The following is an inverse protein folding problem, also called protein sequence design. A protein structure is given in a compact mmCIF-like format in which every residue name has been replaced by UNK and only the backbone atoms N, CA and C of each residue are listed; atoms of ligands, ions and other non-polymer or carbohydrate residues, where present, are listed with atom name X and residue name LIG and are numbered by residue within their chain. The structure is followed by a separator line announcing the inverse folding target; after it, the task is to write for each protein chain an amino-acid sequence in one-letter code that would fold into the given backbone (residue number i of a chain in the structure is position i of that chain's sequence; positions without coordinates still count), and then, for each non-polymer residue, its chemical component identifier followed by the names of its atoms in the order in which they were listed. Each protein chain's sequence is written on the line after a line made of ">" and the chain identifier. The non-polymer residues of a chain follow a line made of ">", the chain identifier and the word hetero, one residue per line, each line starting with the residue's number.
data_IF_994443802483
#
_entry.id   IF_994443802483
#
_cell.length_a   1.000
_cell.length_b   1.000
_cell.length_c   1.000
_cell.angle_alpha   90.00
_cell.angle_beta   90.00
_cell.angle_gamma   90.00
#
_symmetry.space_group_name_H-M   'P 1'
#
loop_
_entity.id
_entity.type
_entity.pdbx_description
1 polymer ?
#
# COMPACT_ATOMS: atom_id res chain seq x y z
N UNK A 1 72.12 -32.24 -9.11
CA UNK A 1 71.06 -32.17 -10.24
C UNK A 1 70.26 -31.68 -8.77
N UNK A 2 69.69 -30.41 -9.03
CA UNK A 2 68.28 -29.67 -8.10
C UNK A 2 67.47 -29.38 -8.65
N UNK A 3 66.16 -30.35 -8.44
CA UNK A 3 64.96 -29.52 -9.19
C UNK A 3 64.19 -29.13 -8.69
N UNK A 4 64.42 -27.54 -9.33
CA UNK A 4 63.37 -26.52 -8.90
C UNK A 4 62.41 -26.36 -9.42
N UNK A 5 61.14 -27.10 -8.44
CA UNK A 5 59.77 -27.36 -8.35
C UNK A 5 59.11 -25.88 -8.08
N UNK A 6 58.64 -25.18 -9.59
CA UNK A 6 57.77 -23.89 -9.52
C UNK A 6 56.36 -24.52 -9.15
N UNK A 7 56.32 -23.98 -7.99
CA UNK A 7 54.51 -23.80 -7.30
C UNK A 7 53.83 -22.90 -8.23
N UNK A 8 53.15 -22.95 -8.80
CA UNK A 8 52.81 -21.61 -9.86
C UNK A 8 51.00 -22.03 -8.76
N UNK A 9 50.79 -20.70 -8.07
CA UNK A 9 49.51 -20.10 -7.38
C UNK A 9 48.61 -19.58 -8.21
N UNK A 10 47.65 -20.35 -8.95
CA UNK A 10 46.47 -19.48 -9.31
C UNK A 10 45.79 -18.96 -8.46
N UNK A 11 45.73 -17.51 -8.54
CA UNK A 11 44.57 -16.68 -7.56
C UNK A 11 43.36 -16.84 -8.52
N UNK A 12 42.28 -17.52 -8.20
CA UNK A 12 41.08 -17.62 -8.63
C UNK A 12 40.45 -16.59 -8.08
N UNK A 13 40.45 -15.48 -8.50
CA UNK A 13 39.19 -14.24 -7.95
C UNK A 13 37.97 -14.69 -8.59
N UNK A 14 37.09 -15.51 -7.54
CA UNK A 14 35.75 -15.53 -8.16
C UNK A 14 35.20 -14.34 -7.70
N UNK A 15 35.01 -13.38 -8.75
CA UNK A 15 34.21 -12.23 -9.24
C UNK A 15 32.68 -13.02 -9.13
N UNK A 16 32.57 -12.57 -7.94
CA UNK A 16 31.00 -12.38 -7.61
C UNK A 16 29.84 -11.90 -7.88
N UNK A 17 29.56 -12.19 -9.10
CA UNK A 17 28.77 -11.23 -9.92
C UNK A 17 27.32 -11.24 -9.30
N UNK A 18 27.65 -9.92 -8.72
CA UNK A 18 26.57 -9.33 -8.03
C UNK A 18 25.10 -9.69 -8.64
N UNK A 19 24.22 -10.46 -8.39
CA UNK A 19 23.36 -10.62 -8.96
C UNK A 19 22.43 -8.89 -9.13
N UNK A 20 22.16 -8.30 -10.00
CA UNK A 20 21.27 -6.72 -10.15
C UNK A 20 19.35 -7.54 -9.68
N UNK A 21 19.14 -7.17 -8.65
CA UNK A 21 18.12 -7.60 -7.38
C UNK A 21 16.91 -6.36 -8.50
N UNK A 22 16.27 -7.03 -8.80
CA UNK A 22 14.85 -5.86 -8.97
C UNK A 22 13.45 -5.96 -8.38
N UNK A 23 12.69 -5.34 -7.77
CA UNK A 23 11.48 -5.89 -7.59
C UNK A 23 10.20 -4.72 -8.20
N UNK A 24 9.21 -4.92 -8.51
CA UNK A 24 7.92 -4.52 -9.14
C UNK A 24 6.76 -4.46 -7.74
N UNK A 25 6.29 -3.08 -7.58
CA UNK A 25 5.72 -2.96 -6.54
C UNK A 25 4.65 -2.10 -7.05
N UNK A 26 3.23 -3.05 -7.58
CA UNK A 26 1.86 -2.48 -8.17
C UNK A 26 1.24 -1.59 -6.74
N UNK A 27 0.84 -0.10 -7.03
CA UNK A 27 -0.21 0.60 -6.27
C UNK A 27 -1.34 0.55 -7.05
N UNK A 28 -2.49 -0.11 -6.02
CA UNK A 28 -4.05 0.81 -6.52
C UNK A 28 -5.00 1.48 -5.65
N UNK A 29 -5.64 2.21 -5.94
CA UNK A 29 -6.47 3.14 -5.25
C UNK A 29 -7.41 2.77 -4.48
N UNK A 30 -8.45 3.39 -4.60
CA UNK A 30 -9.74 2.84 -3.12
C UNK A 30 -10.71 1.30 -3.59
N UNK A 31 -10.24 0.29 -3.31
CA UNK A 31 -11.09 -0.85 -3.20
C UNK A 31 -12.67 -0.68 -2.41
N UNK A 32 -13.78 -0.33 -2.63
CA UNK A 32 -14.76 0.51 -2.49
C UNK A 32 -16.06 -0.81 -2.79
N UNK A 33 -16.98 -0.55 -2.15
CA UNK A 33 -18.35 -1.69 -2.39
C UNK A 33 -19.60 -0.67 -1.98
N UNK A 34 -20.43 -0.18 -2.62
CA UNK A 34 -21.34 0.59 -2.94
C UNK A 34 -22.61 -0.80 -2.71
N UNK A 35 -23.99 -0.34 -2.12
CA UNK A 35 -24.76 -1.46 -2.27
C UNK A 35 -25.36 -1.72 -3.26
N UNK A 36 -25.25 -1.18 -4.93
CA UNK A 36 -25.40 -1.63 -6.11
C UNK A 36 -24.57 -2.87 -6.59
N UNK A 37 -23.27 -3.26 -6.14
CA UNK A 37 -22.00 -4.01 -5.99
C UNK A 37 -22.48 -4.78 -5.14
N UNK A 38 -23.10 -4.68 -4.33
CA UNK A 38 -23.44 -5.81 -3.16
C UNK A 38 -24.66 -6.67 -4.10
N UNK A 39 -25.64 -5.82 -4.20
CA UNK A 39 -26.60 -6.65 -5.45
C UNK A 39 -26.10 -7.56 -6.52
N UNK A 40 -25.18 -6.71 -6.91
CA UNK A 40 -25.01 -7.63 -8.44
C UNK A 40 -23.90 -8.79 -8.42
N UNK A 41 -23.18 -8.81 -7.16
CA UNK A 41 -22.43 -9.62 -6.67
C UNK A 41 -23.64 -11.03 -6.02
N UNK A 42 -24.52 -10.86 -5.78
CA UNK A 42 -24.95 -11.71 -5.03
C UNK A 42 -25.68 -12.73 -5.76
N UNK A 43 -25.51 -14.11 -5.13
CA UNK A 43 -25.92 -15.72 -6.08
C UNK A 43 -26.99 -16.06 -4.69
N UNK A 44 -27.44 -17.61 -5.48
CA UNK A 44 -28.17 -18.07 -4.56
C UNK A 44 -27.65 -18.59 -3.07
N UNK A 45 -26.30 -18.66 -3.06
CA UNK A 45 -25.74 -19.05 -1.80
C UNK A 45 -25.00 -18.08 -0.86
N UNK A 46 -24.54 -17.23 -1.97
CA UNK A 46 -23.42 -16.23 -1.06
C UNK A 46 -23.46 -15.01 -1.82
N UNK A 47 -22.24 -14.16 -2.48
CA UNK A 47 -21.47 -13.40 -3.21
C UNK A 47 -20.75 -14.09 -3.87
N UNK A 48 -20.68 -13.34 -5.18
CA UNK A 48 -19.58 -13.71 -5.99
C UNK A 48 -18.92 -12.45 -6.33
N UNK A 49 -17.87 -11.65 -6.05
CA UNK A 49 -17.28 -10.92 -7.12
C UNK A 49 -15.91 -11.25 -7.60
N UNK A 50 -15.75 -12.12 -8.21
CA UNK A 50 -14.77 -12.51 -9.55
C UNK A 50 -15.08 -11.25 -10.58
N UNK A 51 -16.09 -11.65 -11.31
CA UNK A 51 -16.38 -11.01 -12.38
C UNK A 51 -15.13 -9.27 -12.25
N UNK A 52 -15.33 -8.94 -10.51
CA UNK A 52 -14.56 -7.29 -10.39
C UNK A 52 -13.62 -7.03 -11.10
N UNK A 53 -12.72 -8.34 -10.83
CA UNK A 53 -10.91 -8.38 -10.92
C UNK A 53 -10.76 -9.37 -12.48
N UNK A 54 -11.34 -10.13 -13.32
CA UNK A 54 -10.95 -10.80 -14.31
C UNK A 54 -10.53 -10.28 -15.45
N UNK A 55 -10.51 -9.11 -15.37
CA UNK A 55 -9.99 -8.39 -16.71
C UNK A 55 -8.11 -7.83 -16.54
N UNK A 56 -7.84 -7.76 -15.07
CA UNK A 56 -7.21 -6.90 -14.38
C UNK A 56 -6.13 -8.10 -13.22
N UNK A 57 -6.87 -9.08 -13.17
CA UNK A 57 -6.09 -9.95 -12.40
C UNK A 57 -4.73 -10.57 -12.62
N UNK A 58 -4.37 -10.33 -14.12
CA UNK A 58 -2.77 -10.97 -14.62
C UNK A 58 -2.06 -9.50 -14.19
N UNK A 59 -2.46 -8.23 -14.39
CA UNK A 59 -1.43 -7.48 -14.68
C UNK A 59 -1.30 -7.43 -12.74
N UNK A 60 -2.38 -7.35 -12.37
CA UNK A 60 -1.83 -7.81 -10.89
C UNK A 60 -0.93 -8.16 -10.53
N UNK A 61 -1.06 -10.11 -10.92
CA UNK A 61 -0.56 -11.25 -10.60
C UNK A 61 1.15 -10.86 -11.20
N UNK A 62 1.02 -10.05 -11.85
CA UNK A 62 2.26 -9.81 -12.42
C UNK A 62 3.63 -8.78 -11.80
N UNK A 63 3.01 -8.09 -10.72
CA UNK A 63 3.92 -7.42 -10.02
C UNK A 63 4.03 -8.45 -8.89
N UNK A 64 5.63 -8.37 -8.05
CA UNK A 64 6.22 -8.96 -7.04
C UNK A 64 4.92 -8.65 -5.78
N UNK A 65 4.60 -7.35 -5.80
CA UNK A 65 3.84 -7.18 -4.43
C UNK A 65 2.81 -6.37 -4.66
N UNK A 66 1.74 -6.71 -4.60
CA UNK A 66 0.64 -5.85 -5.35
C UNK A 66 -0.15 -5.18 -3.90
N UNK A 67 -0.67 -4.10 -3.91
CA UNK A 67 -0.51 -3.57 -2.84
C UNK A 67 -1.76 -2.39 -3.07
N UNK A 68 -3.15 -2.75 -2.15
CA UNK A 68 -4.24 -1.35 -2.49
C UNK A 68 -5.21 -1.32 -0.95
N UNK A 69 -5.46 -0.12 -1.23
CA UNK A 69 -6.47 0.45 0.02
C UNK A 69 -7.71 -0.24 0.17
N UNK A 70 -8.02 -0.89 1.14
CA UNK A 70 -9.33 -1.45 1.25
C UNK A 70 -10.07 -0.28 2.38
N UNK A 71 -10.83 0.08 1.51
CA UNK A 71 -11.78 1.25 2.16
C UNK A 71 -12.98 0.83 2.06
N UNK A 72 -13.04 -0.17 3.15
CA UNK A 72 -14.38 -1.00 3.32
C UNK A 72 -14.37 -1.28 5.20
N UNK A 73 -15.27 -1.36 5.63
CA UNK A 73 -15.13 -2.72 6.81
C UNK A 73 -15.61 -3.77 6.23
N UNK A 74 -15.45 -5.02 6.98
CA UNK A 74 -15.71 -6.38 6.54
C UNK A 74 -16.30 -6.57 8.37
N UNK A 75 -17.19 -6.00 8.44
CA UNK A 75 -18.54 -5.62 9.93
C UNK A 75 -19.41 -7.16 10.16
N UNK A 76 -19.71 -7.49 8.74
CA UNK A 76 -20.64 -8.85 9.18
C UNK A 76 -21.90 -8.09 8.25
N UNK A 77 -22.91 -9.01 8.22
CA UNK A 77 -24.52 -8.21 8.37
C UNK A 77 -24.92 -7.88 9.41
N UNK A 78 -25.83 -6.51 9.05
CA UNK A 78 -26.58 -6.06 7.57
C UNK A 78 -25.24 -5.70 6.55
N UNK A 79 -25.33 -6.40 5.79
CA UNK A 79 -24.47 -5.78 4.46
C UNK A 79 -24.72 -4.18 4.00
N UNK A 80 -23.83 -3.26 3.92
CA UNK A 80 -24.48 -1.93 2.83
C UNK A 80 -23.23 -1.39 2.53
N UNK A 81 -23.36 -0.59 1.61
CA UNK A 81 -22.27 0.16 0.78
C UNK A 81 -22.32 1.93 1.95
N UNK A 82 -22.09 2.83 0.94
CA UNK A 82 -21.96 4.42 1.84
C UNK A 82 -23.23 4.43 2.60
N UNK A 83 -23.17 5.28 3.67
CA UNK A 83 -22.14 5.99 4.17
C UNK A 83 -21.20 5.04 5.56
N UNK A 84 -22.06 3.80 5.30
CA UNK A 84 -21.87 3.11 6.70
C UNK A 84 -21.30 1.34 6.28
N UNK A 85 -19.84 1.57 5.37
CA UNK A 85 -19.68 0.24 4.33
C UNK A 85 -19.45 -1.30 5.40
N UNK A 86 -20.40 -1.97 5.22
CA UNK A 86 -19.79 -3.41 5.53
C UNK A 86 -19.83 -4.45 4.65
N UNK A 87 -18.91 -4.64 4.19
CA UNK A 87 -18.50 -5.43 2.85
C UNK A 87 -18.93 -7.17 3.13
N UNK A 88 -19.35 -8.22 2.07
CA UNK A 88 -19.13 -9.79 1.82
C UNK A 88 -18.16 -10.24 2.13
N UNK A 89 -17.58 -10.78 3.03
CA UNK A 89 -16.44 -11.42 3.11
C UNK A 89 -15.94 -11.82 1.99
N UNK A 90 -16.64 -12.24 0.85
CA UNK A 90 -16.26 -12.91 -0.42
C UNK A 90 -15.93 -11.54 -1.10
N UNK A 91 -15.97 -10.60 -0.98
CA UNK A 91 -15.03 -9.26 -1.22
C UNK A 91 -13.84 -9.44 -1.58
N UNK A 92 -13.37 -9.43 0.03
CA UNK A 92 -11.81 -9.73 0.50
C UNK A 92 -11.23 -11.21 -0.24
N UNK A 93 -11.75 -12.03 -0.82
CA UNK A 93 -12.01 -13.43 -0.72
C UNK A 93 -11.54 -13.02 -2.61
N UNK A 94 -12.24 -12.60 -3.12
CA UNK A 94 -11.69 -12.36 -4.33
C UNK A 94 -10.25 -11.04 -4.53
N UNK A 95 -10.93 -9.99 -3.77
CA UNK A 95 -9.68 -9.42 -3.63
C UNK A 95 -7.83 -9.97 -3.57
N UNK A 96 -8.04 -10.97 -2.51
CA UNK A 96 -6.67 -11.98 -2.71
C UNK A 96 -6.64 -13.31 -3.65
N UNK A 97 -7.64 -13.52 -3.84
CA UNK A 97 -7.75 -13.96 -5.40
C UNK A 97 -7.26 -13.66 -6.73
N UNK A 98 -7.41 -11.67 -6.46
CA UNK A 98 -6.93 -11.22 -8.00
C UNK A 98 -5.56 -11.12 -7.77
N UNK A 99 -4.78 -11.35 -6.39
CA UNK A 99 -3.54 -11.07 -6.26
C UNK A 99 -2.76 -10.00 -5.76
N UNK A 100 -3.67 -9.89 -4.88
CA UNK A 100 -3.24 -8.95 -4.14
C UNK A 100 -2.24 -9.43 -3.10
N UNK A 101 -1.35 -8.65 -2.26
CA UNK A 101 -0.19 -9.38 -1.30
C UNK A 101 -0.71 -8.42 0.10
N UNK A 102 -0.74 -7.22 -0.41
CA UNK A 102 -0.72 -6.29 0.80
C UNK A 102 -1.94 -5.40 0.94
N UNK A 103 -2.89 -5.00 1.98
CA UNK A 103 -3.72 -3.81 2.27
C UNK A 103 -3.50 -3.12 3.12
N UNK A 104 -4.42 -1.75 2.57
CA UNK A 104 -3.70 -0.44 3.79
C UNK A 104 -5.13 -0.36 4.15
N UNK A 105 -5.48 -0.37 5.63
CA UNK A 105 -6.68 -0.37 6.34
C UNK A 105 -6.54 1.07 7.25
N UNK A 106 -5.48 2.07 6.87
CA UNK A 106 -5.98 3.65 7.58
C UNK A 106 -6.73 4.29 6.38
N UNK A 107 -8.20 4.74 6.49
CA UNK A 107 -8.83 5.11 5.85
C UNK A 107 -10.14 5.76 6.68
N UNK A 108 -10.74 6.84 5.96
CA UNK A 108 -11.96 7.25 6.43
C UNK A 108 -13.08 6.41 6.81
N UNK A 109 -13.34 5.04 6.32
CA UNK A 109 -14.15 4.37 6.04
C UNK A 109 -13.49 3.27 7.19
N UNK A 110 -12.48 2.73 7.79
CA UNK A 110 -12.21 1.97 8.68
C UNK A 110 -12.87 1.79 10.19
N UNK A 111 -13.50 2.77 10.56
CA UNK A 111 -14.10 2.91 11.45
C UNK A 111 -16.04 2.56 11.47
N UNK A 112 -16.49 2.54 9.70
CA UNK A 112 -18.00 2.47 9.81
C UNK A 112 -18.83 1.82 10.70
N UNK A 113 -18.40 0.12 11.09
CA UNK A 113 -18.79 -0.18 11.78
C UNK A 113 -18.48 -0.16 13.19
N UNK A 114 -17.65 0.70 13.63
CA UNK A 114 -16.49 1.10 15.21
C UNK A 114 -15.68 -0.24 15.35
N UNK A 115 -15.82 -0.09 16.74
CA UNK A 115 -14.16 -1.62 17.49
C UNK A 115 -14.63 -3.03 16.57
N UNK A 116 -16.16 -3.35 16.62
CA UNK A 116 -16.14 -4.71 16.10
C UNK A 116 -16.16 -4.89 14.54
N UNK A 117 -16.38 -3.66 14.04
CA UNK A 117 -15.69 -4.01 12.86
C UNK A 117 -14.82 -3.72 11.97
N UNK A 118 -13.77 -2.85 12.92
CA UNK A 118 -12.22 -2.91 12.99
C UNK A 118 -11.94 -4.36 13.21
N UNK A 119 -11.66 -4.49 14.17
CA UNK A 119 -11.36 -5.72 15.04
C UNK A 119 -11.78 -7.22 14.04
N UNK A 120 -13.14 -7.12 13.93
CA UNK A 120 -13.65 -8.48 12.65
C UNK A 120 -12.71 -8.25 11.38
N UNK A 121 -12.54 -7.14 10.70
CA UNK A 121 -11.27 -7.00 9.67
C UNK A 121 -10.01 -7.25 9.87
N UNK A 122 -9.42 -6.63 10.91
CA UNK A 122 -7.94 -7.51 10.97
C UNK A 122 -8.14 -8.86 11.43
N UNK A 123 -9.13 -9.42 11.95
CA UNK A 123 -8.85 -11.12 11.99
C UNK A 123 -9.51 -11.73 10.82
N UNK A 124 -10.03 -11.31 9.76
CA UNK A 124 -10.80 -11.76 8.40
C UNK A 124 -9.20 -11.77 7.76
N UNK A 125 -8.36 -10.21 7.80
CA UNK A 125 -7.03 -10.15 7.25
C UNK A 125 -6.18 -11.28 7.37
N UNK A 126 -6.00 -10.87 8.94
CA UNK A 126 -5.20 -12.93 9.88
C UNK A 126 -5.19 -13.98 9.10
N UNK A 127 -6.96 -14.30 9.37
CA UNK A 127 -7.31 -15.62 9.27
C UNK A 127 -6.77 -16.49 7.49
N UNK A 128 -6.50 -15.08 6.40
CA UNK A 128 -5.91 -15.41 5.01
C UNK A 128 -4.77 -15.31 5.38
N UNK A 129 -3.73 -14.96 6.44
CA UNK A 129 -2.46 -14.49 6.22
C UNK A 129 -2.53 -13.30 5.16
N UNK A 130 -3.08 -12.00 5.00
CA UNK A 130 -2.97 -11.08 4.18
C UNK A 130 -2.39 -9.95 4.96
N UNK A 131 -1.41 -9.68 5.09
CA UNK A 131 -0.58 -8.14 5.47
C UNK A 131 -1.36 -7.34 5.28
N UNK A 132 -1.47 -6.76 6.02
CA UNK A 132 -2.06 -5.40 6.30
C UNK A 132 -1.48 -4.20 7.41
N UNK A 133 -2.04 -2.77 7.25
CA UNK A 133 -1.13 -2.09 7.93
C UNK A 133 -1.62 -0.92 7.68
N UNK A 134 -2.28 0.02 9.14
CA UNK A 134 -2.71 0.80 9.67
C UNK A 134 -4.18 0.73 10.18
N UNK A 135 -4.60 0.34 10.77
CA UNK A 135 -5.36 0.01 11.93
C UNK A 135 -5.00 -1.09 13.03
N UNK A 136 -5.30 -1.08 14.09
CA UNK A 136 -4.86 -2.58 14.64
C UNK A 136 -5.57 -2.73 16.11
N UNK A 137 -5.68 -4.08 16.55
CA UNK A 137 -6.42 -3.94 17.78
C UNK A 137 -6.08 -3.65 18.99
N UNK A 138 -5.14 -3.50 19.23
CA UNK A 138 -4.15 -2.89 20.39
C UNK A 138 -3.26 -2.15 20.34
N UNK A 139 -2.81 -0.96 21.03
CA UNK A 139 -1.46 -0.95 21.12
C UNK A 139 -0.06 -1.86 20.85
N UNK A 140 0.25 -3.13 21.52
CA UNK A 140 0.45 -4.25 21.53
C UNK A 140 0.98 -4.26 19.91
N UNK A 141 -0.84 -4.62 19.56
CA UNK A 141 -0.74 -5.22 17.89
C UNK A 141 0.13 -4.48 16.80
N UNK A 142 0.02 -3.20 17.06
CA UNK A 142 0.39 -2.44 16.46
C UNK A 142 2.37 -1.86 16.57
N UNK A 143 2.76 -1.91 18.03
CA UNK A 143 4.03 -2.30 18.09
C UNK A 143 4.98 -3.62 17.77
N UNK A 144 4.32 -4.60 17.39
CA UNK A 144 4.26 -5.51 16.88
C UNK A 144 4.70 -5.68 15.07
N UNK A 145 3.69 -5.07 14.16
CA UNK A 145 3.47 -5.16 12.89
C UNK A 145 3.83 -3.61 12.51
N UNK A 146 3.80 -2.41 13.22
CA UNK A 146 4.58 -1.40 12.07
C UNK A 146 5.30 -1.51 12.30
N UNK A 147 6.28 -0.14 12.01
CA UNK A 147 6.06 -0.24 10.24
C UNK A 147 6.24 -1.97 9.90
N UNK A 148 5.12 -1.90 8.82
CA UNK A 148 4.79 -2.83 8.19
C UNK A 148 6.19 -3.47 6.76
N UNK A 149 6.78 -4.02 7.64
CA UNK A 149 8.12 -4.62 6.79
C UNK A 149 8.07 -5.79 5.73
N UNK A 150 7.65 -5.71 4.19
CA UNK A 150 8.31 -7.14 3.71
C UNK A 150 9.20 -7.24 2.99
N UNK A 151 9.20 -8.70 3.23
CA UNK A 151 10.99 -9.02 2.73
C UNK A 151 10.54 -10.16 1.05
N UNK A 152 10.69 -9.34 0.22
CA UNK A 152 10.79 -10.49 -1.37
C UNK A 152 12.06 -10.15 -2.28
N UNK A 153 12.62 -11.11 -3.01
CA UNK A 153 13.25 -10.67 -4.16
C UNK A 153 14.73 -10.02 -3.50
N UNK A 154 15.09 -10.43 -2.10
CA UNK A 154 15.99 -9.73 -1.83
C UNK A 154 15.74 -8.06 -1.26
N UNK A 155 14.58 -7.62 -1.24
CA UNK A 155 14.43 -6.57 -0.81
C UNK A 155 13.61 -6.27 0.62
N UNK A 156 13.78 -5.45 1.41
CA UNK A 156 13.12 -5.24 2.52
C UNK A 156 12.40 -3.50 2.12
N UNK A 157 10.94 -3.78 2.40
CA UNK A 157 10.27 -2.70 1.93
C UNK A 157 9.55 -2.01 2.90
N UNK A 158 9.45 -0.86 4.03
CA UNK A 158 8.86 -0.67 4.83
C UNK A 158 7.70 0.14 4.69
N UNK A 159 6.34 -0.21 4.56
CA UNK A 159 5.09 0.39 4.44
C UNK A 159 4.56 1.35 5.26
N UNK A 160 4.79 2.60 5.52
CA UNK A 160 3.86 3.39 6.44
C UNK A 160 2.69 3.93 5.94
N UNK A 161 1.16 3.67 6.50
CA UNK A 161 -0.18 4.08 6.24
C UNK A 161 -1.26 5.00 7.18
N UNK A 162 -1.39 5.92 6.89
CA UNK A 162 -2.02 7.11 7.69
C UNK A 162 -3.07 7.38 7.11
N UNK A 163 -4.49 8.15 7.96
CA UNK A 163 -5.54 8.33 7.35
C UNK A 163 -5.76 10.02 8.18
N UNK A 164 -6.41 11.08 7.13
CA UNK A 164 -6.40 12.40 7.76
C UNK A 164 -7.48 12.56 8.74
N UNK A 165 -8.72 10.75 8.46
CA UNK A 165 -9.79 11.25 9.57
C UNK A 165 -10.60 9.69 9.17
N UNK A 166 -11.45 9.70 10.15
CA UNK A 166 -12.23 8.70 10.38
C UNK A 166 -13.64 8.94 10.43
N UNK A 167 -14.31 9.86 9.75
CA UNK A 167 -15.75 10.16 9.35
C UNK A 167 -16.34 11.00 10.39
N UNK A 168 -15.18 11.63 11.61
CA UNK A 168 -15.46 11.91 12.82
C UNK A 168 -15.69 10.66 13.89
N UNK A 169 -15.76 9.55 13.66
CA UNK A 169 -15.68 8.22 14.53
C UNK A 169 -14.43 8.04 15.34
N UNK A 170 -14.20 7.96 16.67
CA UNK A 170 -13.13 7.63 17.51
C UNK A 170 -12.65 6.46 17.13
N UNK A 171 -11.61 6.17 16.97
CA UNK A 171 -11.60 4.72 17.93
C UNK A 171 -11.92 4.54 19.24
N UNK A 172 -12.41 3.33 19.63
CA UNK A 172 -12.82 2.74 20.80
C UNK A 172 -11.27 1.88 21.37
N UNK A 173 -10.67 2.65 22.62
CA UNK A 173 -10.05 1.27 23.25
C UNK A 173 -10.26 0.18 23.02
N UNK A 174 -9.20 -0.73 22.93
CA UNK A 174 -7.82 -0.53 22.99
C UNK A 174 -7.66 -0.36 21.57
N UNK A 175 -8.33 -0.30 20.43
CA UNK A 175 -7.94 -0.03 18.43
C UNK A 175 -7.13 1.29 18.47
N UNK A 176 -6.39 0.87 17.77
CA UNK A 176 -5.77 2.08 17.23
C UNK A 176 -6.20 2.29 15.49
N UNK A 177 -5.82 3.45 15.11
CA UNK A 177 -5.84 4.15 13.77
C UNK A 177 -4.65 4.92 13.06
N UNK A 178 -4.20 4.83 12.64
CA UNK A 178 -2.75 5.82 12.46
C UNK A 178 -3.42 7.03 11.57
N UNK A 179 -3.42 8.31 12.43
CA UNK A 179 -3.63 9.03 12.04
C UNK A 179 -2.51 9.87 11.28
N UNK A 180 -2.69 10.53 10.35
CA UNK A 180 -1.32 11.50 9.77
C UNK A 180 -1.63 12.84 11.00
N UNK A 181 0.00 12.38 11.69
CA UNK A 181 0.46 13.26 12.91
C UNK A 181 2.00 13.27 12.47
N UNK A 182 2.55 14.45 12.28
CA UNK A 182 3.67 14.42 11.85
C UNK A 182 4.97 14.28 13.40
N UNK A 183 4.75 14.16 14.57
CA UNK A 183 4.97 13.80 15.93
C UNK A 183 5.23 12.49 15.32
N UNK A 184 4.19 11.31 15.57
CA UNK A 184 4.07 10.18 15.25
C UNK A 184 4.19 9.80 14.46
N UNK A 185 4.57 10.50 13.21
CA UNK A 185 4.67 10.07 11.70
C UNK A 185 6.63 9.91 11.95
N UNK A 186 6.76 11.02 12.36
CA UNK A 186 8.46 11.00 12.58
C UNK A 186 8.94 10.01 13.46
N UNK A 187 7.84 9.74 14.64
CA UNK A 187 8.46 8.32 15.59
C UNK A 187 9.17 7.25 14.46
N UNK A 188 7.51 7.01 13.66
CA UNK A 188 7.51 5.75 12.95
C UNK A 188 8.49 5.48 12.00
N UNK A 189 8.91 6.47 11.36
CA UNK A 189 9.94 6.37 10.45
C UNK A 189 11.54 6.60 11.17
N UNK A 190 11.77 7.16 12.40
CA UNK A 190 13.06 6.31 12.63
C UNK A 190 12.99 4.75 13.30
N UNK A 191 11.77 4.45 13.18
CA UNK A 191 11.53 2.66 13.47
C UNK A 191 11.50 2.12 12.76
N UNK A 192 11.21 2.64 11.11
CA UNK A 192 11.84 2.20 9.91
C UNK A 192 12.85 1.60 10.03
N UNK A 193 13.92 3.28 10.04
CA UNK A 193 14.47 3.53 10.07
C UNK A 193 15.58 2.35 10.10
N UNK A 194 15.32 2.26 11.63
CA UNK A 194 16.12 0.92 12.22
C UNK A 194 15.90 -0.85 11.98
N UNK A 195 14.94 -1.17 11.25
CA UNK A 195 14.74 -1.97 10.44
C UNK A 195 15.44 -2.10 9.21
N UNK A 196 16.63 -1.30 9.04
CA UNK A 196 17.04 -1.08 7.94
C UNK A 196 16.63 -1.57 6.31
N UNK A 197 15.51 -1.19 6.49
CA UNK A 197 14.82 -1.10 4.63
C UNK A 197 15.49 -0.84 3.78
N UNK A 198 15.43 -1.14 2.32
CA UNK A 198 15.95 -0.69 1.27
C UNK A 198 15.46 0.50 0.61
N UNK A 199 13.87 0.82 1.08
CA UNK A 199 13.12 1.61 0.38
C UNK A 199 11.70 1.73 2.08
N UNK A 200 11.46 3.16 2.06
CA UNK A 200 10.45 3.40 2.98
C UNK A 200 9.06 4.36 2.30
N UNK A 201 8.02 3.65 1.66
CA UNK A 201 6.87 3.94 1.37
C UNK A 201 5.79 4.59 1.75
N UNK A 202 5.52 5.80 2.53
CA UNK A 202 4.39 6.10 2.78
C UNK A 202 3.16 6.05 2.06
N UNK A 203 2.25 5.78 2.33
CA UNK A 203 0.40 5.26 1.91
C UNK A 203 -0.14 6.06 3.03
N UNK A 204 -0.89 7.35 1.96
CA UNK A 204 -1.47 8.80 3.02
C UNK A 204 -3.07 8.47 2.04
N UNK A 205 -3.71 8.44 2.95
CA UNK A 205 -5.49 8.53 2.66
C UNK A 205 -5.62 10.25 3.25
N UNK A 206 -5.58 10.83 2.35
CA UNK A 206 -5.38 12.87 2.35
C UNK A 206 -6.03 13.32 1.48
N UNK A 207 -6.23 14.62 1.69
CA UNK A 207 -6.59 15.46 0.58
C UNK A 207 -8.37 15.94 0.88
N UNK A 208 -8.88 16.22 -0.58
CA UNK A 208 -10.03 16.61 -0.78
C UNK A 208 -11.06 16.12 -1.46
N UNK A 209 -11.97 15.52 -1.07
CA UNK A 209 -13.10 14.68 -2.29
C UNK A 209 -12.95 15.42 -3.45
N UNK A 210 -13.03 14.62 -4.71
CA UNK A 210 -13.28 15.10 -5.61
C UNK A 210 -12.70 16.33 -6.65
N UNK A 211 -11.26 16.80 -6.36
CA UNK A 211 -10.63 17.56 -6.22
C UNK A 211 -9.70 16.62 -6.94
N UNK A 212 -9.47 17.49 -8.64
CA UNK A 212 -8.38 17.03 -9.62
C UNK A 212 -6.93 17.69 -9.23
N UNK A 213 -7.14 18.04 -8.43
CA UNK A 213 -5.47 19.23 -8.25
C UNK A 213 -5.41 18.51 -6.74
N UNK A 214 -3.95 18.34 -6.37
CA UNK A 214 -3.37 17.99 -5.14
C UNK A 214 -3.83 19.22 -3.68
N UNK A 215 -4.25 19.61 -2.93
CA UNK A 215 -4.38 20.45 -2.29
C UNK A 215 -3.16 21.01 -1.48
N UNK A 216 -3.09 22.53 -1.41
CA UNK A 216 -1.54 22.77 -0.88
C UNK A 216 -0.76 22.17 0.54
N UNK A 217 -1.78 21.62 1.42
CA UNK A 217 -1.72 20.87 2.45
C UNK A 217 -1.06 19.08 2.09
N UNK A 218 -1.44 18.71 1.11
CA UNK A 218 -0.66 17.39 0.88
C UNK A 218 0.91 17.69 -0.17
N UNK A 219 0.81 18.60 -0.73
CA UNK A 219 1.90 18.99 -0.91
C UNK A 219 2.84 19.25 0.08
N UNK A 220 2.85 20.56 0.99
CA UNK A 220 3.77 20.58 2.02
C UNK A 220 3.93 19.17 2.88
N UNK A 221 3.11 18.51 3.43
CA UNK A 221 3.18 17.21 3.88
C UNK A 221 3.97 15.94 3.01
N UNK A 222 3.42 16.17 1.65
CA UNK A 222 4.71 15.45 0.98
C UNK A 222 5.98 15.60 0.53
N UNK A 223 6.06 17.32 1.08
CA UNK A 223 7.69 17.93 1.00
C UNK A 223 8.29 17.54 2.21
N UNK A 224 7.49 17.29 2.98
CA UNK A 224 7.96 17.13 4.72
C UNK A 224 8.73 15.82 5.17
N UNK A 225 7.52 14.88 4.36
CA UNK A 225 8.01 13.52 4.23
C UNK A 225 8.94 12.93 3.39
N UNK A 226 9.61 13.59 2.66
CA UNK A 226 10.86 13.23 1.61
C UNK A 226 11.91 13.90 2.77
N UNK A 227 11.56 15.23 3.11
CA UNK A 227 12.61 15.57 4.17
C UNK A 227 12.66 14.63 4.96
N UNK A 228 12.05 14.11 6.10
CA UNK A 228 11.99 13.15 6.94
C UNK A 228 12.50 11.88 6.16
N UNK A 229 12.70 11.29 4.94
CA UNK A 229 13.50 10.11 4.35
C UNK A 229 12.55 9.04 3.98
N UNK A 230 11.41 9.68 3.81
CA UNK A 230 10.54 8.62 3.08
C UNK A 230 10.87 8.72 1.86
N UNK A 231 11.11 7.20 0.73
CA UNK A 231 11.64 7.75 -0.05
C UNK A 231 10.42 7.50 -1.49
N UNK A 232 9.34 7.08 -1.23
CA UNK A 232 7.87 7.20 -2.16
C UNK A 232 6.46 7.43 -1.38
N UNK A 233 5.71 7.90 -1.85
CA UNK A 233 4.72 8.19 -1.35
C UNK A 233 3.34 7.91 -2.35
N UNK A 234 2.45 7.47 -1.80
CA UNK A 234 1.39 6.78 -2.65
C UNK A 234 -0.07 7.79 -2.14
N UNK A 235 -0.76 7.98 -2.50
CA UNK A 235 -1.89 8.78 -2.04
C UNK A 235 -2.94 8.14 -2.59
N UNK A 236 -4.55 8.29 -1.86
CA UNK A 236 -5.79 7.74 -2.01
C UNK A 236 -6.65 8.77 -1.33
N UNK A 237 -7.82 8.84 -1.15
CA UNK A 237 -9.18 9.29 -0.76
C UNK A 237 -10.04 10.56 -1.98
N UNK A 238 -9.36 11.31 -2.50
CA UNK A 238 -9.67 12.03 -3.70
C UNK A 238 -10.87 11.25 -4.14
N UNK A 239 -10.98 10.44 -4.44
CA UNK A 239 -11.53 8.91 -5.41
C UNK A 239 -11.81 10.16 -7.03
N UNK A 240 -10.59 10.78 -7.20
CA UNK A 240 -10.73 11.28 -8.62
C UNK A 240 -8.44 10.88 -8.56
N UNK A 241 -8.21 10.66 -9.50
CA UNK A 241 -6.84 10.22 -10.25
C UNK A 241 -6.15 12.13 -9.76
N UNK A 242 -5.12 12.11 -9.31
CA UNK A 242 -4.68 13.30 -9.16
C UNK A 242 -3.19 13.39 -9.63
N UNK A 243 -1.90 14.30 -9.88
CA UNK A 243 -1.16 14.21 -10.84
C UNK A 243 0.04 13.32 -9.81
N UNK A 244 0.68 12.92 -10.40
CA UNK A 244 1.91 12.12 -10.10
C UNK A 244 3.15 13.14 -10.61
N UNK A 245 4.20 12.54 -9.63
CA UNK A 245 5.41 13.08 -10.04
C UNK A 245 6.46 12.48 -9.56
N UNK A 246 7.60 12.72 -10.36
CA UNK A 246 8.69 12.14 -10.20
C UNK A 246 10.05 13.29 -9.49
N UNK A 247 10.15 13.24 -8.42
CA UNK A 247 11.42 14.19 -7.71
C UNK A 247 12.72 13.60 -7.77
N UNK A 248 13.76 14.80 -8.20
CA UNK A 248 15.19 14.08 -8.22
C UNK A 248 15.26 14.81 -7.13
N UNK A 249 16.43 14.14 -5.97
CA UNK A 249 16.83 14.38 -4.81
C UNK A 249 18.02 15.21 -5.55
N UNK A 250 18.12 16.57 -4.74
CA UNK A 250 19.06 18.21 -5.33
C UNK A 250 20.54 17.75 -5.03
N UNK A 251 20.94 16.65 -3.86
CA UNK A 251 22.06 16.35 -2.93
C UNK A 251 22.09 14.44 -2.90
N UNK A 252 21.83 13.72 -3.53
CA UNK A 252 21.46 12.09 -3.72
C UNK A 252 20.35 12.12 -5.18
N UNK A 253 21.44 10.89 -6.19
CA UNK A 253 21.18 10.40 -7.23
C UNK A 253 19.58 9.39 -6.93
N UNK A 254 18.71 9.82 -6.06
CA UNK A 254 17.62 9.41 -5.47
C UNK A 254 16.59 9.68 -6.29
N UNK A 255 16.01 9.07 -6.93
CA UNK A 255 14.15 9.76 -7.24
C UNK A 255 13.73 9.21 -6.27
N UNK A 256 12.65 10.26 -5.87
CA UNK A 256 11.11 9.89 -5.04
C UNK A 256 9.99 10.36 -6.07
N UNK A 257 9.20 8.94 -6.05
CA UNK A 257 7.87 8.72 -7.20
C UNK A 257 6.75 9.18 -5.83
N UNK A 258 6.30 10.45 -6.21
CA UNK A 258 5.01 10.81 -5.64
C UNK A 258 3.47 10.85 -6.48
N UNK A 259 2.95 10.28 -6.04
CA UNK A 259 1.02 10.17 -6.37
C UNK A 259 0.32 10.82 -5.30
N UNK A 260 -0.50 11.82 -5.96
CA UNK A 260 -1.20 12.40 -5.11
C UNK A 260 -2.25 11.73 -4.67
N UNK A 261 -3.30 10.97 -5.74
CA UNK A 261 -4.22 10.14 -5.60
C UNK A 261 -4.43 9.38 -6.55
N UNK A 262 -4.44 8.00 -6.50
CA UNK A 262 -4.50 6.72 -7.39
C UNK A 262 -5.99 6.96 -8.16
N UNK A 263 -7.26 7.69 -7.19
CA UNK A 263 -8.28 7.87 -7.55
C UNK A 263 -9.37 6.41 -7.04
N UNK A 264 -10.27 5.83 -7.51
CA UNK A 264 -10.90 4.38 -7.21
C UNK A 264 -10.72 3.31 -7.77
N UNK A 265 -10.42 2.30 -7.54
CA UNK A 265 -9.76 1.01 -8.07
C UNK A 265 -11.22 -0.04 -8.65
N UNK A 266 -12.30 -0.20 -7.36
CA UNK A 266 -13.20 -0.38 -7.38
C UNK A 266 -14.42 0.48 -6.79
N UNK A 267 -15.44 0.90 -7.54
CA UNK A 267 -16.55 1.52 -6.89
C UNK A 267 -17.54 1.93 -7.64
N UNK A 268 -19.08 2.45 -7.14
CA UNK A 268 -20.02 2.52 -7.88
C UNK A 268 -20.29 4.22 -7.35
N UNK A 269 -19.39 5.31 -7.52
CA UNK A 269 -19.54 6.36 -7.69
C UNK A 269 -19.42 7.16 -9.05
N UNK A 270 -20.80 8.21 -9.10
CA UNK A 270 -21.16 8.13 -10.80
C UNK A 270 -20.96 9.90 -10.71
N UNK A 271 -19.91 10.58 -9.76
CA UNK A 271 -19.42 11.57 -9.75
C UNK A 271 -18.52 12.25 -11.01
N UNK A 272 -18.42 13.37 -11.54
CA UNK A 272 -17.28 13.18 -12.52
C UNK A 272 -16.30 12.79 -12.16
N UNK A 273 -14.98 12.29 -13.22
CA UNK A 273 -13.97 11.32 -12.81
C UNK A 273 -14.03 10.44 -11.72
N UNK A 274 -14.57 9.85 -11.09
CA UNK A 274 -14.76 9.23 -10.23
C UNK A 274 -14.81 7.27 -10.58
N UNK A 275 -15.09 6.62 -11.35
CA UNK A 275 -15.71 5.82 -12.46
C UNK A 275 -14.33 5.52 -13.04
N UNK A 276 -12.73 5.94 -12.30
CA UNK A 276 -11.87 5.31 -13.06
C UNK A 276 -10.96 5.52 -11.82
N UNK A 277 -9.66 5.34 -12.43
CA UNK A 277 -8.02 5.23 -11.39
C UNK A 277 -7.25 4.89 -12.06
N UNK A 278 -6.17 4.50 -11.24
CA UNK A 278 -4.64 4.40 -11.74
C UNK A 278 -4.00 3.39 -11.10
N UNK A 279 -3.69 1.92 -12.20
CA UNK A 279 -2.29 0.89 -11.82
C UNK A 279 -1.26 2.17 -11.53
N UNK A 280 -0.25 1.85 -10.17
CA UNK A 280 1.28 2.81 -10.77
C UNK A 280 1.87 1.71 -10.01
N UNK A 281 2.51 1.23 -11.20
CA UNK A 281 3.95 0.18 -10.76
C UNK A 281 5.13 1.21 -10.45
N UNK A 282 6.17 0.52 -9.56
CA UNK A 282 7.28 1.15 -9.05
C UNK A 282 8.27 0.16 -9.23
N UNK A 283 9.36 -0.03 -9.93
CA UNK A 283 10.42 -0.47 -9.90
C UNK A 283 11.46 -0.24 -9.66
N UNK A 284 12.02 -1.29 -8.65
CA UNK A 284 13.25 -0.83 -7.16
C UNK A 284 14.17 -2.11 -8.06
N UNK A 285 15.18 -0.72 -8.07
CA UNK A 285 16.88 -1.89 -8.04
C UNK A 285 17.75 -1.56 -7.07
N UNK A 286 18.73 -2.97 -6.90
CA UNK A 286 19.27 -2.74 -5.95
C UNK A 286 20.35 -3.54 -6.51
N UNK A 287 21.88 -2.09 -6.49
CA UNK A 287 22.97 -2.76 -7.55
C UNK A 287 24.33 -2.36 -6.03
N UNK A 288 24.96 -3.39 -5.37
CA UNK A 288 25.95 -3.19 -4.54
C UNK A 288 25.26 -3.06 -2.89
N UNK A 289 24.10 -2.91 -2.99
CA UNK A 289 23.31 -2.79 -1.60
C UNK A 289 22.64 -1.51 -1.77
N UNK A 290 22.74 -0.56 -2.46
CA UNK A 290 22.07 0.44 -3.44
C UNK A 290 20.81 -0.06 -3.80
N UNK A 291 19.65 0.68 -3.13
CA UNK A 291 18.29 0.87 -3.96
C UNK A 291 18.36 2.01 -4.61
N UNK A 292 17.44 2.14 -5.69
CA UNK A 292 16.74 3.34 -6.62
C UNK A 292 15.91 2.72 -7.17
N UNK A 293 14.94 3.71 -7.35
CA UNK A 293 13.92 4.02 -8.35
C UNK A 293 14.46 3.40 -10.28
N UNK A 294 14.31 2.22 -10.56
CA UNK A 294 14.74 2.10 -11.93
C UNK A 294 13.85 2.79 -12.81
N UNK A 295 12.02 2.57 -12.59
CA UNK A 295 11.39 3.22 -13.13
C UNK A 295 10.16 3.05 -12.40
N UNK A 296 8.61 4.15 -12.91
CA UNK A 296 7.83 4.00 -13.23
C UNK A 296 6.60 3.99 -13.99
N UNK A 297 5.71 3.32 -13.29
CA UNK A 297 4.67 3.09 -15.21
C UNK A 297 3.20 3.44 -14.20
N UNK A 298 2.32 3.61 -15.67
CA UNK A 298 1.17 3.16 -15.00
C UNK A 298 0.02 3.01 -15.74
N UNK A 299 -1.18 2.64 -15.58
CA UNK A 299 -2.61 2.36 -16.60
C UNK A 299 -3.26 2.95 -15.83
N UNK A 300 -4.02 3.45 -16.79
CA UNK A 300 -5.89 4.10 -16.20
C UNK A 300 -6.98 2.70 -16.31
N UNK A 301 -7.91 2.66 -15.47
CA UNK A 301 -8.39 1.52 -15.33
C UNK A 301 -10.03 2.12 -15.44
#
# INVERSE_FOLDING_TARGET
>A
MRNLFCIIIVIIYSVTLSAQERITLLFVGDLMQHDAQIKAAQTNGGYDYSDCFKHIKEEISQADIAIGNLEVTLGGKPYRGYPSFSAPDEFLYAIKDAGFDVLLTANNHCLDRGKKGLERTAHLLDSLKMPFTGTYRTSEDRQQRYPLLIEKNGFRIALLAYTYDTNGIKPSTPNIVNYIDTVQIKSDILVARQMKPDAIIACMHWGLEYQSLPHSSQKKLADWLIDQGVDHIIGSHPHVVQPMEVRQDQHHPSRHLIVYSLGNFISNMSRENTDGGAMVKLELKKLWGITRMESCSYSLI
#
